data_IF_472935675509
#
_entry.id   IF_472935675509
#
_cell.length_a   1.000
_cell.length_b   1.000
_cell.length_c   1.000
_cell.angle_alpha   90.00
_cell.angle_beta   90.00
_cell.angle_gamma   90.00
#
_symmetry.space_group_name_H-M   'P 1'
#
loop_
_entity.id
_entity.type
_entity.pdbx_description
1 polymer ?
#
# COMPACT_ATOMS: atom_id res chain seq x y z
N UNK A 1 26.47 -0.55 20.40
CA UNK A 1 25.30 -1.05 19.73
C UNK A 1 24.15 -1.62 20.84
N UNK A 2 22.76 -1.90 20.62
CA UNK A 2 21.97 -1.89 21.70
C UNK A 2 21.05 -2.96 21.22
N UNK A 3 21.46 -3.84 20.28
CA UNK A 3 20.67 -5.23 19.93
C UNK A 3 20.89 -5.89 21.36
N UNK A 4 20.08 -5.84 22.44
CA UNK A 4 20.53 -7.09 22.99
C UNK A 4 19.35 -8.45 22.95
N UNK A 5 18.75 -9.06 24.40
CA UNK A 5 18.00 -10.05 24.15
C UNK A 5 16.34 -9.54 22.83
N UNK A 6 16.54 -8.74 22.59
CA UNK A 6 15.39 -8.53 21.51
C UNK A 6 15.70 -8.25 20.09
N UNK A 7 17.10 -8.87 19.62
CA UNK A 7 17.69 -9.98 18.12
C UNK A 7 17.12 -10.89 18.16
N UNK A 8 16.70 -12.20 19.65
CA UNK A 8 15.87 -12.71 19.72
C UNK A 8 14.85 -13.42 19.34
N UNK A 9 13.95 -11.79 19.90
CA UNK A 9 12.40 -11.91 19.49
C UNK A 9 11.67 -12.11 18.08
N UNK A 10 11.10 -13.17 18.29
CA UNK A 10 10.43 -13.66 16.84
C UNK A 10 9.08 -12.91 16.12
N UNK A 11 9.01 -11.49 17.23
CA UNK A 11 8.08 -10.64 17.20
C UNK A 11 8.53 -9.28 17.01
N UNK A 12 7.59 -8.47 16.33
CA UNK A 12 8.05 -7.01 16.28
C UNK A 12 6.91 -6.55 17.61
N UNK A 13 7.38 -5.82 18.13
CA UNK A 13 6.76 -5.01 19.41
C UNK A 13 6.16 -4.42 19.46
N UNK A 14 5.89 -3.95 18.11
CA UNK A 14 4.64 -2.86 17.67
C UNK A 14 3.51 -3.25 16.52
N UNK A 15 2.60 -2.60 16.34
CA UNK A 15 2.13 -3.62 15.02
C UNK A 15 2.50 -2.74 14.35
N UNK A 16 3.23 -3.15 13.04
CA UNK A 16 3.91 -2.74 12.15
C UNK A 16 3.73 -1.97 11.00
N UNK A 17 1.93 -2.82 11.00
CA UNK A 17 1.08 -2.17 9.91
C UNK A 17 0.16 -1.42 10.24
N UNK A 18 -0.25 -0.61 11.00
CA UNK A 18 -0.69 0.25 11.75
C UNK A 18 0.66 1.46 12.12
N UNK A 19 1.61 1.42 12.19
CA UNK A 19 2.53 2.47 12.10
C UNK A 19 3.33 2.81 11.14
N UNK A 20 2.74 2.10 9.92
CA UNK A 20 2.72 2.74 8.21
C UNK A 20 1.87 3.55 8.27
N UNK A 21 0.36 2.93 8.63
CA UNK A 21 -0.67 3.04 7.96
C UNK A 21 -1.36 4.95 8.61
N UNK A 22 -0.43 5.06 10.04
CA UNK A 22 -0.73 6.10 11.04
C UNK A 22 0.16 7.12 9.67
N UNK A 23 1.17 6.97 8.84
CA UNK A 23 2.63 8.01 9.00
C UNK A 23 2.12 7.54 6.75
N UNK A 24 1.19 7.43 6.76
CA UNK A 24 0.81 6.62 5.14
C UNK A 24 0.83 8.36 4.41
N UNK A 25 0.66 9.69 4.95
CA UNK A 25 0.39 10.54 3.93
C UNK A 25 1.94 10.92 3.93
N UNK A 26 2.53 11.52 5.08
CA UNK A 26 4.40 11.52 5.21
C UNK A 26 4.38 10.58 4.11
N UNK A 27 4.16 9.59 4.18
CA UNK A 27 5.38 8.42 3.31
C UNK A 27 5.39 8.64 2.07
N UNK A 28 3.51 9.05 1.43
CA UNK A 28 3.12 9.51 0.33
C UNK A 28 3.75 10.77 -0.17
N UNK A 29 3.91 11.41 0.47
CA UNK A 29 4.26 12.84 -0.08
C UNK A 29 5.83 12.54 -0.02
N UNK A 30 6.22 12.46 0.67
CA UNK A 30 8.08 12.21 1.05
C UNK A 30 8.50 11.72 -0.42
N UNK A 31 7.74 10.53 -0.15
CA UNK A 31 8.30 9.78 -2.10
C UNK A 31 7.65 9.80 -3.23
N UNK A 32 7.02 10.92 -3.28
CA UNK A 32 6.38 11.21 -4.37
C UNK A 32 5.47 10.20 -4.75
N UNK A 33 4.67 9.36 -3.95
CA UNK A 33 3.61 8.36 -4.29
C UNK A 33 2.70 8.63 -4.77
N UNK A 34 1.64 8.36 -5.98
CA UNK A 34 1.01 8.07 -6.33
C UNK A 34 -0.51 7.68 -5.06
N UNK A 35 0.35 6.69 -4.77
CA UNK A 35 -0.51 5.35 -3.82
C UNK A 35 0.33 4.62 -2.81
N UNK A 36 0.04 4.76 -1.86
CA UNK A 36 1.00 3.70 -0.43
C UNK A 36 -0.12 2.66 -0.13
N UNK A 37 0.60 0.93 -0.21
CA UNK A 37 -0.31 0.37 0.21
C UNK A 37 0.64 -1.10 0.68
N UNK A 38 0.07 -1.45 2.18
CA UNK A 38 0.88 -2.57 2.50
C UNK A 38 -0.23 -4.34 2.28
N UNK A 39 0.73 -5.14 2.14
CA UNK A 39 0.13 -6.52 1.91
C UNK A 39 1.49 -7.16 2.99
N UNK A 40 -0.22 -8.26 3.60
CA UNK A 40 0.23 -9.24 4.41
C UNK A 40 0.73 -10.59 3.72
N UNK A 41 1.77 -11.23 4.09
CA UNK A 41 2.58 -12.34 3.50
C UNK A 41 1.90 -13.77 3.35
N UNK A 42 0.53 -13.43 3.73
CA UNK A 42 -0.58 -15.12 3.58
C UNK A 42 -1.11 -14.37 2.95
N UNK A 43 -1.20 -13.33 2.09
CA UNK A 43 -2.27 -13.33 1.07
C UNK A 43 -1.53 -13.96 -0.08
N UNK A 44 -2.23 -14.62 -0.98
CA UNK A 44 -2.15 -15.53 -2.05
C UNK A 44 -1.54 -14.78 -3.47
N UNK A 45 -1.71 -13.36 -3.27
CA UNK A 45 -1.10 -12.28 -4.36
C UNK A 45 0.75 -12.02 -3.90
N UNK A 46 1.11 -12.52 -3.23
CA UNK A 46 2.22 -12.63 -2.27
C UNK A 46 3.06 -13.36 -2.96
N UNK A 47 4.33 -13.22 -3.70
CA UNK A 47 5.38 -13.85 -4.53
C UNK A 47 5.82 -14.97 -3.33
N UNK A 48 6.27 -15.62 -3.42
CA UNK A 48 6.60 -16.95 -2.56
C UNK A 48 7.78 -16.89 -1.72
N UNK A 49 8.72 -16.09 -3.16
CA UNK A 49 10.47 -15.93 -2.58
C UNK A 49 9.77 -14.88 -0.80
N UNK A 50 8.90 -13.94 -1.59
CA UNK A 50 8.69 -12.80 -0.68
C UNK A 50 7.98 -13.24 1.17
N UNK A 51 7.05 -14.12 1.24
CA UNK A 51 6.41 -14.45 2.31
C UNK A 51 7.87 -15.63 2.89
N UNK A 52 8.47 -16.20 2.17
CA UNK A 52 9.66 -16.98 2.84
C UNK A 52 10.67 -16.19 2.80
N UNK A 53 10.63 -15.01 2.61
CA UNK A 53 12.21 -14.19 3.09
C UNK A 53 12.15 -12.68 4.30
N UNK A 54 10.72 -12.16 3.73
CA UNK A 54 10.21 -11.31 5.10
C UNK A 54 10.17 -11.96 6.54
N UNK A 55 10.63 -10.86 7.13
CA UNK A 55 10.32 -11.03 8.71
C UNK A 55 10.24 -9.92 9.24
N UNK A 56 9.53 -10.39 10.67
CA UNK A 56 8.58 -9.08 11.61
C UNK A 56 10.08 -7.78 12.20
N UNK A 57 9.52 -6.67 11.99
CA UNK A 57 10.47 -5.43 12.05
C UNK A 57 11.09 -5.22 10.47
N UNK A 58 11.55 -5.80 9.64
CA UNK A 58 12.11 -5.49 8.51
C UNK A 58 11.17 -5.94 7.04
N UNK A 59 10.17 -5.07 6.91
CA UNK A 59 9.54 -4.73 5.30
C UNK A 59 9.74 -5.03 4.43
N UNK A 60 9.62 -5.68 3.46
CA UNK A 60 9.85 -5.29 2.06
C UNK A 60 9.25 -4.42 1.04
N UNK A 61 10.19 -3.57 0.65
CA UNK A 61 9.08 -2.30 -0.45
C UNK A 61 9.56 -2.54 -1.84
N UNK A 62 8.16 -2.56 -2.29
CA UNK A 62 8.03 -2.34 -4.58
C UNK A 62 7.55 -1.46 -4.89
N UNK A 63 8.23 -0.74 -5.40
CA UNK A 63 8.10 0.19 -6.04
C UNK A 63 7.44 0.17 -7.73
N UNK A 64 6.19 0.41 -8.18
CA UNK A 64 5.38 -0.19 -9.30
C UNK A 64 5.72 1.38 -9.86
N UNK A 65 5.98 1.00 -11.34
CA UNK A 65 5.78 2.20 -12.33
C UNK A 65 4.38 2.98 -11.73
N UNK A 66 4.50 4.34 -12.36
CA UNK A 66 2.88 5.03 -12.64
C UNK A 66 2.11 4.19 -13.27
N UNK A 67 0.91 3.84 -12.69
CA UNK A 67 0.02 3.78 -13.67
C UNK A 67 -0.57 4.34 -15.04
N UNK A 68 -0.65 3.72 -15.73
CA UNK A 68 -0.62 4.29 -17.31
C UNK A 68 -2.49 5.21 -16.80
N UNK A 69 -2.23 6.53 -17.29
CA UNK A 69 -3.53 7.10 -16.99
C UNK A 69 -4.23 6.56 -18.08
N UNK A 70 -5.94 6.12 -17.49
CA UNK A 70 -6.95 5.78 -18.27
C UNK A 70 -7.40 6.86 -19.01
N UNK A 71 -6.83 6.78 -20.39
CA UNK A 71 -7.83 7.93 -21.33
C UNK A 71 -9.22 7.97 -21.71
N UNK A 72 -9.80 8.84 -20.75
CA UNK A 72 -11.36 8.95 -20.76
C UNK A 72 -11.42 9.14 -22.11
N UNK A 73 -12.11 8.32 -23.69
CA UNK A 73 -12.58 9.01 -24.04
C UNK A 73 -13.83 10.27 -23.75
N UNK A 74 -13.29 11.52 -24.48
CA UNK A 74 -14.29 12.63 -24.21
C UNK A 74 -14.93 12.71 -25.25
N UNK A 75 -16.49 12.46 -24.23
CA UNK A 75 -17.49 12.45 -25.11
C UNK A 75 -18.63 11.20 -25.08
N UNK A 76 -18.66 10.31 -23.66
CA UNK A 76 -19.60 9.87 -23.29
C UNK A 76 -20.42 10.43 -21.60
N UNK A 77 -20.59 11.42 -21.20
CA UNK A 77 -20.77 12.38 -20.42
C UNK A 77 -22.71 11.76 -20.62
N UNK A 78 -23.67 11.09 -20.24
CA UNK A 78 -24.71 10.92 -20.74
C UNK A 78 -25.63 12.07 -19.37
N UNK A 79 -26.06 13.08 -19.47
CA UNK A 79 -26.45 14.11 -18.72
C UNK A 79 -27.97 13.41 -18.50
N UNK A 80 -28.39 12.61 -17.67
CA UNK A 80 -29.73 12.67 -17.25
C UNK A 80 -30.33 13.88 -17.18
N UNK A 81 -30.71 14.79 -17.83
CA UNK A 81 -31.16 15.76 -17.72
C UNK A 81 -32.97 15.77 -17.91
N UNK A 82 -33.72 16.00 -16.58
CA UNK A 82 -34.47 16.32 -15.98
C UNK A 82 -35.80 16.28 -17.61
N UNK A 83 -36.79 15.87 -16.68
CA UNK A 83 -38.61 17.12 -16.39
C UNK A 83 -38.87 15.82 -17.65
N UNK A 84 -40.25 15.23 -17.77
CA UNK A 84 -41.67 15.17 -18.69
C UNK A 84 -42.63 15.40 -17.65
N UNK A 85 -42.81 17.21 -17.66
CA UNK A 85 -44.57 17.40 -17.59
C UNK A 85 -45.13 16.59 -18.73
N UNK A 86 -46.19 16.34 -17.78
CA UNK A 86 -47.51 16.18 -18.52
C UNK A 86 -48.32 15.12 -17.50
#
# INVERSE_FOLDING_TARGET
MKKGMAALSSACPFDQAAVLLENREYIENSLELDRFSIKFIDKADVEPIISKTVVPGYPVMHFFPPRPALTLPFGRIKTQSGETER
#
